data_IF_790039723007
#
_entry.id   IF_790039723007
#
_cell.length_a   1.000
_cell.length_b   1.000
_cell.length_c   1.000
_cell.angle_alpha   90.00
_cell.angle_beta   90.00
_cell.angle_gamma   90.00
#
_symmetry.space_group_name_H-M   'P 1'
#
loop_
_entity.id
_entity.type
_entity.pdbx_description
1 polymer ?
#
# COMPACT_ATOMS: atom_id res chain seq x y z
N UNK A 1 -4.97 -0.12 33.75
CA UNK A 1 -5.83 0.79 33.18
C UNK A 1 -4.68 0.63 31.64
N UNK A 2 -5.72 0.19 30.67
CA UNK A 2 -5.56 0.41 29.42
C UNK A 2 -6.19 1.56 28.72
N UNK A 3 -5.30 3.22 28.87
CA UNK A 3 -5.09 4.00 28.32
C UNK A 3 -6.29 3.71 26.56
N UNK A 4 -6.48 5.33 26.29
CA UNK A 4 -6.67 5.19 24.33
C UNK A 4 -4.88 4.72 23.91
N UNK A 5 -3.82 5.17 24.29
CA UNK A 5 -2.61 5.09 24.02
C UNK A 5 -2.41 2.86 23.99
N UNK A 6 -2.99 1.98 24.69
CA UNK A 6 -3.05 0.44 24.14
C UNK A 6 -3.71 0.10 23.31
N UNK A 7 -4.72 0.48 22.64
CA UNK A 7 -5.63 0.63 21.52
C UNK A 7 -5.10 0.46 20.38
N UNK A 8 -3.47 1.68 19.87
CA UNK A 8 -2.94 1.79 18.95
C UNK A 8 -1.29 1.30 19.20
N UNK A 9 -1.57 0.11 20.27
CA UNK A 9 -0.04 0.24 20.31
C UNK A 9 0.18 -1.28 19.74
N UNK A 10 1.19 -1.17 18.64
CA UNK A 10 1.63 -2.02 17.73
C UNK A 10 2.76 -2.66 18.10
N UNK A 11 3.35 -2.54 19.75
CA UNK A 11 4.58 -3.03 20.00
C UNK A 11 4.58 -4.50 19.97
N UNK A 12 5.61 -5.51 19.06
CA UNK A 12 5.25 -6.87 19.06
C UNK A 12 4.56 -7.27 17.56
N UNK A 13 3.99 -6.22 17.02
CA UNK A 13 3.74 -6.26 16.00
C UNK A 13 4.55 -6.08 14.69
N UNK A 14 4.92 -6.84 13.41
CA UNK A 14 5.17 -7.05 12.20
C UNK A 14 4.41 -6.18 10.96
N UNK A 15 4.98 -5.53 10.59
CA UNK A 15 4.19 -4.85 9.09
C UNK A 15 5.31 -5.10 7.91
N UNK A 16 4.75 -5.63 7.20
CA UNK A 16 5.66 -5.64 5.53
C UNK A 16 4.86 -4.96 4.60
N UNK A 17 5.61 -4.14 4.03
CA UNK A 17 5.03 -3.15 3.65
C UNK A 17 5.78 -3.38 1.99
N UNK A 18 5.53 -2.97 0.69
CA UNK A 18 5.71 -2.81 -0.63
C UNK A 18 6.00 -1.76 -0.97
N UNK A 19 6.92 -1.59 -1.35
CA UNK A 19 7.07 -0.01 -1.86
C UNK A 19 7.38 0.53 -1.29
N UNK A 20 7.15 0.38 0.44
CA UNK A 20 7.78 1.20 1.33
C UNK A 20 8.85 2.07 1.31
N UNK A 21 9.54 1.81 0.31
CA UNK A 21 10.78 3.36 0.37
C UNK A 21 10.78 4.36 0.04
N UNK A 22 8.84 4.94 0.07
CA UNK A 22 9.53 6.44 -1.09
C UNK A 22 7.43 6.09 -0.65
N UNK A 23 7.03 7.57 -1.12
CA UNK A 23 5.39 8.14 -0.94
C UNK A 23 5.32 7.44 0.06
N UNK A 24 3.21 6.92 -0.06
CA UNK A 24 2.97 6.87 0.98
C UNK A 24 3.37 5.34 1.32
N UNK A 25 3.23 4.71 0.85
CA UNK A 25 4.09 3.33 1.30
C UNK A 25 5.03 3.66 2.85
N UNK A 26 5.91 4.70 2.54
CA UNK A 26 6.62 5.08 3.49
C UNK A 26 6.43 6.19 4.48
N UNK A 27 4.75 6.41 4.34
CA UNK A 27 4.56 7.53 5.05
C UNK A 27 3.72 6.95 6.38
N UNK A 28 3.11 4.95 5.50
CA UNK A 28 2.45 4.48 6.33
C UNK A 28 3.53 3.47 6.96
N UNK A 29 4.74 3.50 6.97
CA UNK A 29 5.93 2.82 7.53
C UNK A 29 5.86 3.84 8.52
N UNK A 30 6.38 4.86 8.18
CA UNK A 30 6.24 5.87 9.63
C UNK A 30 5.27 5.90 10.64
N UNK A 31 4.12 5.43 10.20
CA UNK A 31 2.75 5.51 11.24
C UNK A 31 3.05 4.33 12.28
N UNK A 32 3.77 3.29 11.51
CA UNK A 32 3.81 2.09 11.90
C UNK A 32 4.88 2.02 13.00
N UNK A 33 5.58 2.23 12.83
CA UNK A 33 7.17 2.37 13.86
C UNK A 33 6.94 3.34 14.54
N UNK A 34 6.20 4.37 14.58
CA UNK A 34 5.92 5.16 15.79
C UNK A 34 5.01 4.50 16.61
N UNK A 35 4.13 3.99 16.22
CA UNK A 35 3.19 2.57 17.22
C UNK A 35 3.93 1.63 17.25
N UNK A 36 4.75 1.46 17.62
CA UNK A 36 5.53 0.49 18.30
C UNK A 36 5.68 -0.97 17.15
N UNK A 37 5.31 -0.92 15.91
CA UNK A 37 5.38 -2.02 14.56
C UNK A 37 7.10 -2.02 14.34
N UNK A 38 7.38 -2.62 14.42
CA UNK A 38 8.58 -3.98 13.66
C UNK A 38 8.44 -3.77 12.06
N UNK A 39 9.11 -3.00 11.41
CA UNK A 39 8.73 -3.13 10.39
C UNK A 39 10.30 -3.18 8.82
N UNK A 40 9.10 -4.17 8.25
CA UNK A 40 9.45 -4.83 6.92
C UNK A 40 9.17 -3.84 5.77
N UNK A 41 9.90 -3.42 5.08
CA UNK A 41 9.82 -2.40 3.41
C UNK A 41 10.30 -3.18 2.28
N UNK A 42 9.73 -3.34 1.52
CA UNK A 42 10.35 -4.03 0.07
C UNK A 42 10.53 -3.08 -0.75
N UNK A 43 11.57 -3.01 -1.57
CA UNK A 43 11.30 -2.12 -2.73
C UNK A 43 12.68 -1.99 -3.66
N UNK A 44 12.71 -1.79 -5.30
CA UNK A 44 13.49 -2.41 -5.89
C UNK A 44 14.99 -1.41 -5.91
N UNK A 45 14.89 -0.33 -5.52
CA UNK A 45 16.21 0.74 -5.01
C UNK A 45 17.00 0.98 -3.93
N UNK A 46 18.04 -0.01 -4.23
CA UNK A 46 19.16 -0.10 -2.84
C UNK A 46 19.64 0.97 -2.08
N UNK A 47 19.34 2.25 -2.85
CA UNK A 47 19.44 3.68 -2.26
C UNK A 47 18.57 4.22 -1.72
N UNK A 48 17.03 3.76 -1.92
CA UNK A 48 16.04 4.62 -0.99
C UNK A 48 15.50 3.41 -0.52
N UNK A 49 15.94 1.94 -0.47
CA UNK A 49 15.97 0.98 0.99
C UNK A 49 16.83 1.24 1.98
N UNK A 50 18.01 1.70 1.78
CA UNK A 50 19.25 2.14 2.55
C UNK A 50 18.55 3.05 3.31
N UNK A 51 18.31 4.18 2.75
CA UNK A 51 17.63 5.73 3.28
C UNK A 51 16.28 5.43 3.90
N UNK A 52 15.26 4.59 3.75
CA UNK A 52 14.07 4.20 4.59
C UNK A 52 14.53 3.79 5.66
N UNK A 53 15.51 2.73 5.49
CA UNK A 53 16.03 1.79 6.55
C UNK A 53 16.25 2.80 7.65
N UNK A 54 17.54 3.42 7.27
CA UNK A 54 17.85 4.78 8.39
C UNK A 54 17.24 5.76 9.05
N UNK A 55 16.00 6.30 8.43
CA UNK A 55 14.72 7.06 9.01
C UNK A 55 13.84 6.42 9.51
N UNK A 56 13.59 5.31 9.24
CA UNK A 56 12.72 4.33 10.17
C UNK A 56 13.20 3.76 11.48
N UNK A 57 14.40 3.41 11.11
CA UNK A 57 14.89 3.31 12.57
C UNK A 57 15.31 4.41 13.24
N UNK A 58 14.80 5.30 13.42
CA UNK A 58 15.10 6.55 14.84
C UNK A 58 13.65 6.05 15.31
N UNK A 59 12.57 5.50 15.09
CA UNK A 59 11.72 5.31 16.11
C UNK A 59 11.92 4.32 17.13
N UNK A 60 13.15 3.77 16.74
CA UNK A 60 13.45 2.46 17.90
C UNK A 60 13.07 1.29 18.15
N UNK A 61 11.77 0.88 16.59
CA UNK A 61 11.50 -0.28 16.40
C UNK A 61 12.68 -1.16 15.34
N UNK A 62 12.38 -2.38 14.95
CA UNK A 62 13.38 -3.67 13.96
C UNK A 62 12.82 -2.74 12.81
N UNK A 63 14.01 -2.71 12.13
CA UNK A 63 13.94 -2.24 10.55
C UNK A 63 14.60 -3.08 9.87
N UNK A 64 13.69 -3.69 8.54
CA UNK A 64 14.35 -4.05 7.60
C UNK A 64 13.91 -3.75 6.05
N UNK A 65 14.96 -3.50 5.18
CA UNK A 65 14.63 -2.95 3.89
C UNK A 65 14.88 -3.92 2.93
N UNK A 66 14.27 -5.05 2.32
CA UNK A 66 14.58 -6.27 1.23
C UNK A 66 14.45 -5.51 -0.04
N UNK A 67 15.66 -6.11 -0.94
CA UNK A 67 15.34 -5.73 -2.49
C UNK A 67 14.66 -6.41 -3.14
N UNK A 68 13.48 -6.19 -3.46
CA UNK A 68 12.23 -6.91 -3.68
C UNK A 68 11.79 -6.49 -5.18
N UNK A 69 11.89 -7.24 -6.50
CA UNK A 69 10.75 -6.57 -7.88
C UNK A 69 9.52 -7.69 -7.04
N UNK A 70 8.13 -7.00 -7.04
CA UNK A 70 6.86 -7.92 -6.76
C UNK A 70 7.07 -8.32 -7.67
N UNK A 71 6.77 -8.25 -8.96
CA UNK A 71 6.61 -8.49 -9.78
C UNK A 71 7.07 -10.19 -10.48
N UNK A 72 7.99 -10.11 -9.93
CA UNK A 72 8.89 -11.54 -10.12
C UNK A 72 8.86 -12.28 -8.73
N UNK A 73 7.43 -13.67 -9.14
CA UNK A 73 7.39 -14.45 -7.97
C UNK A 73 8.58 -14.88 -7.09
N UNK A 74 9.75 -15.23 -7.76
CA UNK A 74 10.54 -15.94 -7.23
C UNK A 74 11.40 -15.05 -6.08
N UNK A 75 11.33 -14.00 -6.66
CA UNK A 75 11.98 -12.10 -6.09
C UNK A 75 10.93 -12.22 -4.70
N UNK A 76 9.70 -12.49 -4.88
CA UNK A 76 8.24 -12.36 -3.84
C UNK A 76 8.97 -13.22 -2.55
N UNK A 77 8.82 -14.76 -3.24
CA UNK A 77 9.05 -15.81 -1.94
C UNK A 77 10.31 -15.57 -1.74
N UNK A 78 11.32 -15.37 -1.98
CA UNK A 78 12.64 -15.36 -1.28
C UNK A 78 12.48 -13.95 -0.70
N UNK A 79 12.40 -12.71 -0.62
CA UNK A 79 11.71 -11.57 0.00
C UNK A 79 10.78 -11.83 1.10
N UNK A 80 9.76 -12.73 1.14
CA UNK A 80 9.01 -13.30 1.95
C UNK A 80 9.78 -13.95 3.33
N UNK A 81 10.72 -15.06 2.96
CA UNK A 81 11.23 -16.13 3.37
C UNK A 81 12.17 -15.18 4.33
N UNK A 82 13.14 -14.72 3.69
CA UNK A 82 14.10 -13.59 4.31
C UNK A 82 12.86 -12.03 5.41
N UNK A 83 11.67 -12.12 4.89
CA UNK A 83 11.04 -11.55 6.03
C UNK A 83 10.85 -12.14 7.18
N UNK A 84 10.51 -13.42 7.35
CA UNK A 84 10.62 -14.23 8.05
C UNK A 84 11.60 -14.45 9.14
N UNK A 85 12.39 -14.52 8.32
CA UNK A 85 14.26 -15.17 8.79
C UNK A 85 14.45 -14.07 9.77
N UNK A 86 13.97 -12.66 9.53
CA UNK A 86 14.40 -11.62 10.07
C UNK A 86 13.46 -11.51 12.06
N UNK A 87 12.24 -11.60 11.22
CA UNK A 87 11.19 -11.16 12.00
C UNK A 87 10.08 -11.99 12.97
N UNK A 88 10.26 -13.20 12.22
CA UNK A 88 9.60 -14.39 12.67
C UNK A 88 8.33 -14.59 12.51
N UNK A 89 7.26 -13.32 12.28
CA UNK A 89 6.48 -13.23 11.68
C UNK A 89 5.95 -12.36 10.58
N UNK A 90 4.88 -12.15 10.09
CA UNK A 90 4.05 -10.77 9.29
C UNK A 90 2.54 -10.81 10.31
N UNK A 91 1.89 -9.22 10.68
CA UNK A 91 0.59 -9.64 11.06
C UNK A 91 -0.15 -8.45 10.30
N UNK A 92 0.65 -7.47 9.66
CA UNK A 92 -0.29 -6.95 8.51
C UNK A 92 0.83 -6.91 7.32
N UNK A 93 -0.22 -7.17 6.25
CA UNK A 93 0.65 -6.67 5.03
C UNK A 93 0.07 -5.43 3.97
N UNK A 94 0.84 -4.47 3.76
CA UNK A 94 0.38 -3.85 2.83
C UNK A 94 1.09 -3.61 1.47
N UNK A 95 0.15 -4.17 0.54
CA UNK A 95 0.49 -4.02 -0.93
C UNK A 95 0.64 -2.95 -1.49
N UNK A 96 1.59 -2.15 -1.73
CA UNK A 96 1.29 -0.32 -1.90
C UNK A 96 2.34 -0.42 -3.07
N UNK A 97 2.96 -1.10 -3.34
CA UNK A 97 3.75 -1.00 -4.81
C UNK A 97 3.03 -0.81 -6.39
N UNK A 98 3.94 0.10 -6.74
CA UNK A 98 2.85 0.39 -8.06
C UNK A 98 3.54 1.35 -9.11
N UNK A 99 3.35 1.43 -10.50
CA UNK A 99 3.99 2.13 -11.39
C UNK A 99 3.12 2.65 -12.05
N UNK A 100 3.09 4.11 -12.51
CA UNK A 100 2.46 4.85 -13.55
C UNK A 100 2.33 3.94 -15.21
N UNK A 101 1.52 4.07 -16.01
CA UNK A 101 1.38 3.39 -17.38
C UNK A 101 2.24 4.34 -18.59
N UNK A 102 2.80 4.39 -19.25
CA UNK A 102 2.76 5.34 -20.47
C UNK A 102 1.87 6.45 -21.19
N UNK A 103 1.65 7.23 -20.02
CA UNK A 103 0.34 8.72 -20.72
C UNK A 103 0.63 8.58 -22.60
N UNK A 104 -0.03 8.02 -23.12
CA UNK A 104 -0.51 7.97 -24.69
C UNK A 104 -1.39 7.91 -24.87
N UNK A 105 -2.33 7.90 -26.05
CA UNK A 105 -3.26 7.54 -26.49
C UNK A 105 -4.13 6.42 -26.50
N UNK A 106 -5.17 5.79 -26.01
CA UNK A 106 -5.60 4.46 -26.10
C UNK A 106 -5.41 3.54 -27.10
N UNK A 107 -5.47 4.44 -28.35
CA UNK A 107 -4.95 3.56 -29.62
C UNK A 107 -3.86 3.27 -29.76
N UNK A 108 -2.96 3.56 -29.43
CA UNK A 108 -1.25 3.46 -29.00
C UNK A 108 -1.01 3.22 -27.93
N UNK A 109 -1.86 2.25 -27.09
CA UNK A 109 -1.24 1.94 -25.95
C UNK A 109 -0.57 0.72 -26.25
N UNK A 110 0.86 0.01 -25.70
CA UNK A 110 1.33 -1.16 -26.19
C UNK A 110 0.66 -1.93 -25.53
N UNK A 111 0.95 -3.61 -26.34
CA UNK A 111 0.52 -4.53 -25.39
C UNK A 111 1.66 -4.61 -24.15
N UNK A 112 2.62 -4.25 -24.61
CA UNK A 112 3.85 -4.72 -23.65
C UNK A 112 3.66 -3.32 -22.36
N UNK A 113 3.17 -2.53 -22.33
CA UNK A 113 3.51 -1.58 -21.18
C UNK A 113 2.21 -1.76 -20.40
N UNK A 114 1.10 -2.03 -21.07
CA UNK A 114 -0.16 -2.68 -20.67
C UNK A 114 0.35 -3.95 -19.54
N UNK A 115 0.94 -4.58 -20.24
CA UNK A 115 1.22 -5.77 -18.99
C UNK A 115 2.37 -5.59 -18.34
N UNK A 116 3.76 -4.66 -18.14
CA UNK A 116 4.60 -4.11 -17.30
C UNK A 116 3.55 -3.80 -16.24
N UNK A 117 2.47 -2.55 -16.36
CA UNK A 117 1.85 -1.87 -15.34
C UNK A 117 1.21 -3.45 -14.59
N UNK A 118 0.20 -4.25 -15.06
CA UNK A 118 -0.35 -5.01 -14.66
C UNK A 118 0.47 -6.26 -13.86
N UNK A 119 2.09 -6.46 -14.17
CA UNK A 119 2.90 -7.31 -13.86
C UNK A 119 2.90 -6.94 -12.40
N UNK A 120 3.16 -5.35 -12.54
CA UNK A 120 3.59 -4.76 -10.58
C UNK A 120 2.27 -4.59 -9.78
N UNK A 121 1.61 -3.65 -10.53
CA UNK A 121 0.20 -3.40 -9.48
C UNK A 121 -0.71 -4.63 -8.98
N UNK A 122 -0.98 -5.54 -10.26
CA UNK A 122 -1.99 -6.16 -9.99
C UNK A 122 -1.43 -7.91 -9.52
N UNK A 123 -0.42 -8.29 -10.08
CA UNK A 123 0.16 -9.68 -9.92
C UNK A 123 1.22 -9.62 -8.88
N UNK A 124 1.75 -8.42 -8.48
CA UNK A 124 2.65 -7.94 -7.50
C UNK A 124 1.90 -8.36 -6.11
N UNK A 125 1.04 -7.32 -6.54
CA UNK A 125 0.32 -7.25 -5.27
C UNK A 125 -0.51 -9.06 -4.84
N UNK A 126 -0.87 -9.28 -6.07
CA UNK A 126 -1.40 -11.01 -5.46
C UNK A 126 -0.22 -11.46 -5.01
N UNK A 127 0.55 -12.06 -5.23
CA UNK A 127 2.01 -12.26 -5.22
C UNK A 127 1.98 -12.24 -3.33
N UNK A 128 2.46 -10.99 -3.37
CA UNK A 128 2.50 -10.05 -2.38
C UNK A 128 1.55 -11.26 -0.84
N UNK A 129 -0.09 -10.61 -1.43
CA UNK A 129 -1.17 -11.15 -0.43
C UNK A 129 -1.11 -12.32 -0.41
N UNK A 130 -0.68 -13.35 -1.53
CA UNK A 130 -1.02 -14.61 -1.05
C UNK A 130 -0.16 -15.11 -0.03
N UNK A 131 1.70 -14.62 0.02
CA UNK A 131 2.28 -15.14 1.01
C UNK A 131 1.99 -14.86 2.11
N UNK A 132 2.03 -13.74 2.53
CA UNK A 132 1.04 -13.07 3.66
C UNK A 132 0.43 -13.47 4.26
N UNK A 133 -0.98 -14.12 3.28
CA UNK A 133 -1.94 -14.70 3.79
C UNK A 133 -1.91 -16.22 4.16
N UNK A 134 -0.90 -16.96 2.94
CA UNK A 134 -0.53 -18.25 3.62
C UNK A 134 -0.25 -18.19 4.79
N UNK A 135 0.78 -17.64 5.18
CA UNK A 135 1.72 -17.16 6.86
C UNK A 135 0.75 -17.18 7.35
N UNK A 136 0.03 -16.05 7.42
CA UNK A 136 -1.42 -15.98 8.74
C UNK A 136 -1.91 -16.83 8.65
N UNK A 137 -2.47 -17.58 7.71
CA UNK A 137 -3.29 -19.19 7.88
C UNK A 137 -2.78 -19.93 8.69
N UNK A 138 -1.53 -20.17 8.35
CA UNK A 138 -0.69 -21.49 8.88
C UNK A 138 -0.62 -20.83 10.87
N UNK A 139 -0.11 -19.73 10.47
CA UNK A 139 0.92 -18.99 11.94
C UNK A 139 -0.92 -19.30 12.87
N UNK A 140 -2.30 -18.74 12.31
CA UNK A 140 -3.21 -18.47 13.45
C UNK A 140 -3.18 -17.28 13.83
N UNK A 141 -4.23 -16.51 14.90
CA UNK A 141 -4.06 -15.77 15.05
C UNK A 141 -4.53 -13.99 14.39
N UNK A 142 -4.96 -14.72 13.04
CA UNK A 142 -5.15 -13.51 12.12
C UNK A 142 -4.42 -12.55 11.88
N UNK A 143 -4.70 -11.32 10.89
CA UNK A 143 -3.81 -10.48 10.09
C UNK A 143 -5.15 -9.63 9.68
N UNK A 144 -3.92 -8.71 8.82
CA UNK A 144 -4.47 -7.63 8.05
C UNK A 144 -3.59 -7.61 6.63
N UNK A 145 -4.36 -7.53 5.99
CA UNK A 145 -4.40 -7.52 4.27
C UNK A 145 -4.70 -6.24 3.82
N UNK A 146 -3.49 -4.95 3.20
CA UNK A 146 -4.07 -3.87 2.62
C UNK A 146 -3.64 -3.90 0.98
N UNK A 147 -4.79 -3.27 0.30
CA UNK A 147 -4.49 -2.93 -1.01
C UNK A 147 -4.43 -1.48 -1.05
N UNK A 148 -3.16 -0.98 -1.60
CA UNK A 148 -3.46 0.33 -2.04
C UNK A 148 -4.27 0.81 -3.60
N UNK A 149 -4.84 1.26 -3.81
CA UNK A 149 -5.77 1.80 -4.95
C UNK A 149 -5.58 2.88 -5.08
N UNK A 150 -6.88 3.03 -6.33
CA UNK A 150 -6.89 4.42 -6.59
C UNK A 150 -8.38 5.22 -6.64
N UNK A 151 -8.35 6.64 -7.18
CA UNK A 151 -9.44 7.31 -7.94
C UNK A 151 -9.84 6.65 -9.19
N UNK A 152 -8.70 6.55 -9.47
CA UNK A 152 -8.70 5.96 -11.03
C UNK A 152 -9.24 4.19 -11.33
N UNK A 153 -9.26 3.43 -9.86
CA UNK A 153 -10.21 2.09 -9.76
C UNK A 153 -11.83 2.40 -10.33
N UNK A 154 -12.67 3.52 -9.82
CA UNK A 154 -13.50 3.59 -10.33
C UNK A 154 -13.81 4.63 -10.92
N UNK A 155 -12.87 5.76 -11.68
CA UNK A 155 -13.03 7.11 -12.19
C UNK A 155 -12.58 6.20 -13.35
N UNK A 156 -12.83 7.20 -14.63
CA UNK A 156 -11.83 7.25 -15.97
C UNK A 156 -10.66 7.59 -15.75
N UNK A 157 -9.70 7.02 -16.29
CA UNK A 157 -8.28 7.66 -16.36
C UNK A 157 -7.69 7.53 -18.09
N UNK A 158 -7.81 8.43 -18.46
CA UNK A 158 -7.85 8.87 -19.87
C UNK A 158 -6.56 8.90 -20.07
N UNK A 159 -5.67 8.03 -21.07
CA UNK A 159 -4.49 7.78 -20.99
C UNK A 159 -3.57 6.57 -20.06
N UNK A 160 -4.25 6.60 -19.00
CA UNK A 160 -3.74 5.39 -18.02
C UNK A 160 -4.37 4.39 -17.63
N UNK A 161 -5.04 3.98 -19.08
CA UNK A 161 -6.37 2.86 -18.83
C UNK A 161 -5.45 1.41 -18.16
N UNK A 162 -4.21 0.89 -18.86
CA UNK A 162 -3.61 -0.07 -17.56
C UNK A 162 -3.86 0.13 -16.27
N UNK A 163 -3.12 1.39 -15.65
CA UNK A 163 -3.07 1.69 -14.30
C UNK A 163 -4.62 1.34 -13.54
N UNK A 164 -5.92 1.91 -14.13
CA UNK A 164 -6.88 1.89 -13.73
C UNK A 164 -7.62 0.36 -13.72
N UNK A 165 -6.95 -0.40 -15.12
CA UNK A 165 -7.61 -1.69 -14.99
C UNK A 165 -7.15 -2.36 -13.41
N UNK A 166 -5.70 -2.00 -13.15
CA UNK A 166 -4.99 -2.38 -11.89
C UNK A 166 -5.27 -2.27 -11.08
N UNK A 167 -5.78 -1.20 -11.16
CA UNK A 167 -5.94 -0.62 -9.57
C UNK A 167 -7.47 -1.10 -9.04
N UNK A 168 -8.42 -0.99 -10.05
CA UNK A 168 -9.74 -1.91 -9.87
C UNK A 168 -9.59 -3.23 -10.13
N UNK A 169 -8.86 -3.94 -10.43
CA UNK A 169 -8.52 -5.28 -10.56
C UNK A 169 -8.15 -5.90 -8.84
N UNK A 170 -7.13 -4.91 -8.25
CA UNK A 170 -6.40 -4.82 -6.62
C UNK A 170 -7.74 -5.18 -5.96
N UNK A 171 -8.55 -3.94 -6.08
CA UNK A 171 -9.58 -3.77 -5.48
C UNK A 171 -10.43 -4.94 -5.78
N UNK A 172 -11.14 -5.19 -6.43
CA UNK A 172 -11.57 -6.46 -6.22
C UNK A 172 -11.11 -7.86 -5.45
N UNK A 173 -10.01 -7.94 -6.19
CA UNK A 173 -8.88 -8.69 -5.06
C UNK A 173 -8.79 -9.19 -3.48
N UNK A 174 -9.14 -7.50 -3.18
CA UNK A 174 -9.05 -7.31 -1.67
C UNK A 174 -10.20 -7.73 -0.79
N UNK A 175 -11.42 -7.37 -1.95
CA UNK A 175 -12.58 -8.02 -1.53
C UNK A 175 -12.78 -9.93 -1.39
N UNK A 176 -12.57 -10.22 -2.58
CA UNK A 176 -12.36 -11.55 -2.06
C UNK A 176 -11.52 -12.21 -1.22
N UNK A 177 -10.30 -11.66 -0.87
CA UNK A 177 -9.53 -11.69 0.53
C UNK A 177 -10.10 -11.48 1.13
N UNK A 178 -11.38 -10.52 1.44
CA UNK A 178 -11.68 -10.39 2.89
C UNK A 178 -13.05 -11.27 2.61
N UNK A 179 -13.51 -11.99 2.09
CA UNK A 179 -14.71 -12.72 2.26
C UNK A 179 -14.65 -14.22 2.51
N UNK A 180 -13.11 -14.69 1.91
CA UNK A 180 -12.35 -16.08 1.90
C UNK A 180 -11.62 -16.39 3.58
N UNK A 181 -10.84 -15.02 3.48
CA UNK A 181 -9.98 -14.93 5.02
C UNK A 181 -10.59 -14.55 6.06
N UNK A 182 -12.07 -14.05 6.10
CA UNK A 182 -12.37 -13.77 7.35
C UNK A 182 -12.41 -14.86 8.30
N UNK A 183 -12.94 -16.13 8.41
CA UNK A 183 -12.92 -17.35 8.97
C UNK A 183 -11.39 -17.40 9.58
N UNK A 184 -10.40 -17.05 9.45
CA UNK A 184 -8.74 -17.14 9.67
C UNK A 184 -8.54 -15.59 10.85
N UNK A 185 -10.06 -15.27 11.02
CA UNK A 185 -9.44 -13.76 11.84
C UNK A 185 -8.96 -12.81 10.61
N UNK A 186 -8.56 -12.76 9.57
CA UNK A 186 -7.83 -11.74 8.48
C UNK A 186 -8.69 -11.11 7.80
N UNK A 187 -8.28 -9.81 8.22
CA UNK A 187 -9.22 -8.67 7.61
C UNK A 187 -8.79 -8.14 6.25
N UNK A 188 -9.69 -7.81 5.14
CA UNK A 188 -8.59 -7.21 4.29
C UNK A 188 -9.41 -6.01 3.38
N UNK A 189 -8.52 -4.92 3.45
CA UNK A 189 -8.61 -3.37 2.96
C UNK A 189 -8.48 -3.34 1.81
N UNK A 190 -9.39 -1.82 0.95
CA UNK A 190 -8.25 -1.35 0.09
C UNK A 190 -8.62 0.30 0.00
N UNK A 191 -6.93 0.63 0.00
CA UNK A 191 -7.18 2.43 0.12
C UNK A 191 -7.65 2.68 -1.30
N UNK A 192 -8.58 3.49 -1.47
CA UNK A 192 -8.61 4.33 -2.61
C UNK A 192 -8.25 5.72 -2.48
N UNK A 193 -7.47 5.82 -2.93
CA UNK A 193 -5.95 7.00 -2.92
C UNK A 193 -6.61 8.37 -4.08
N UNK A 194 -6.75 9.49 -3.38
CA UNK A 194 -7.04 10.57 -4.55
C UNK A 194 -5.66 10.77 -5.10
N UNK A 195 -5.34 12.66 -4.65
CA UNK A 195 -3.86 12.72 -5.05
C UNK A 195 -3.27 13.09 -4.30
N UNK A 196 -1.96 12.73 -4.32
CA UNK A 196 -1.09 12.83 -2.78
C UNK A 196 0.51 12.99 -3.68
N UNK A 197 0.75 14.38 -3.05
CA UNK A 197 2.39 13.94 -3.94
C UNK A 197 3.42 13.36 -3.49
N UNK A 198 3.75 12.49 -4.06
CA UNK A 198 4.70 11.43 -4.32
C UNK A 198 5.48 11.38 -5.31
N UNK A 199 6.92 10.54 -5.24
CA UNK A 199 7.76 10.83 -6.62
C UNK A 199 6.97 10.49 -7.92
N UNK A 200 6.00 9.15 -7.78
CA UNK A 200 5.14 8.44 -8.56
C UNK A 200 4.39 9.55 -9.23
N UNK A 201 3.52 10.88 -8.69
CA UNK A 201 2.85 11.33 -8.98
C UNK A 201 3.44 13.33 -9.42
N UNK A 202 4.60 13.24 -8.80
CA UNK A 202 4.92 14.56 -8.64
C UNK A 202 4.88 15.33 -10.12
N UNK A 203 5.15 14.46 -11.49
CA UNK A 203 5.69 15.36 -12.85
C UNK A 203 4.10 15.42 -13.12
N UNK A 204 3.00 15.01 -12.58
CA UNK A 204 1.71 15.25 -13.06
C UNK A 204 1.36 16.78 -11.95
N UNK A 205 1.61 16.16 -10.69
CA UNK A 205 0.87 17.33 -9.86
C UNK A 205 1.66 18.56 -10.05
N UNK A 206 2.85 19.20 -10.00
CA UNK A 206 3.68 20.65 -10.53
C UNK A 206 3.30 20.78 -11.75
N UNK A 207 2.62 20.24 -12.63
CA UNK A 207 2.16 20.91 -14.02
C UNK A 207 1.12 22.14 -13.46
N UNK A 208 1.48 22.97 -13.72
CA UNK A 208 0.39 24.76 -13.56
C UNK A 208 -1.28 24.61 -13.76
N UNK A 209 -1.16 23.73 -15.23
CA UNK A 209 -2.81 23.83 -15.74
C UNK A 209 -3.25 22.73 -15.03
N UNK A 210 -2.30 21.91 -14.66
CA UNK A 210 -3.57 20.35 -14.48
C UNK A 210 -3.36 20.45 -12.30
N UNK A 211 -2.25 21.31 -11.70
CA UNK A 211 -2.66 21.60 -10.03
C UNK A 211 -4.11 22.58 -10.23
N UNK A 212 -3.84 23.57 -11.25
CA UNK A 212 -5.47 24.78 -11.28
C UNK A 212 -6.56 24.27 -11.15
N UNK A 213 -6.67 23.31 -12.39
CA UNK A 213 -8.01 22.43 -12.50
C UNK A 213 -8.64 21.34 -11.52
N UNK A 214 -7.45 20.79 -11.23
CA UNK A 214 -7.86 19.44 -10.13
C UNK A 214 -8.15 20.93 -8.59
N UNK A 215 -7.39 21.28 -8.19
CA UNK A 215 -7.27 22.52 -6.91
C UNK A 215 -9.09 23.15 -6.92
N UNK A 216 -9.98 23.36 -8.35
CA UNK A 216 -10.73 23.50 -8.26
C UNK A 216 -11.87 22.56 -7.45
N UNK A 217 -11.51 21.65 -7.84
CA UNK A 217 -12.62 20.14 -7.61
C UNK A 217 -11.73 19.22 -6.14
N UNK A 218 -10.57 19.85 -5.42
CA UNK A 218 -10.33 19.77 -4.15
C UNK A 218 -10.84 20.72 -3.32
N UNK A 219 -12.04 20.28 -2.16
CA UNK A 219 -12.20 20.93 -0.76
C UNK A 219 -11.03 21.19 0.08
N UNK A 220 -10.26 20.26 0.28
CA UNK A 220 -9.33 20.29 0.95
C UNK A 220 -7.89 21.30 0.61
N UNK A 221 -7.94 21.70 -0.89
CA UNK A 221 -7.12 23.11 -1.44
C UNK A 221 -5.99 22.58 -1.13
N UNK A 222 -5.70 21.39 -0.85
CA UNK A 222 -4.18 20.76 -1.12
C UNK A 222 -4.05 19.64 -1.66
N UNK A 223 -2.51 19.11 -1.79
CA UNK A 223 -2.40 17.53 -2.57
C UNK A 223 -2.43 17.17 -0.82
N UNK A 224 -2.65 15.73 -0.87
CA UNK A 224 -2.49 14.91 -0.14
C UNK A 224 -0.80 14.83 0.28
N UNK A 225 -0.70 14.29 1.31
CA UNK A 225 0.93 13.86 1.60
C UNK A 225 1.01 12.02 2.39
N UNK A 226 2.05 11.97 1.70
CA UNK A 226 2.74 10.03 2.80
C UNK A 226 2.20 10.58 4.16
N UNK A 227 2.30 11.05 4.48
CA UNK A 227 1.97 11.35 6.17
C UNK A 227 0.09 11.58 6.61
N UNK A 228 -0.32 11.52 5.94
CA UNK A 228 -1.75 11.58 5.86
C UNK A 228 -2.43 10.08 5.74
N UNK A 229 -1.54 9.23 5.66
CA UNK A 229 -1.69 7.94 5.65
C UNK A 229 -1.37 7.14 7.05
N UNK A 230 -0.69 7.91 7.31
CA UNK A 230 0.14 7.19 8.89
C UNK A 230 -0.65 6.69 9.98
N UNK A 231 -1.61 7.38 10.38
CA UNK A 231 -2.93 7.03 11.24
C UNK A 231 -3.57 5.78 10.79
N UNK A 232 -4.47 6.04 9.58
CA UNK A 232 -5.22 4.93 9.10
C UNK A 232 -4.03 3.57 9.04
N UNK A 233 -2.86 3.54 8.41
CA UNK A 233 -2.22 2.37 8.64
C UNK A 233 -1.89 1.54 10.19
N UNK A 234 -1.98 2.64 11.32
CA UNK A 234 -2.12 2.43 12.12
C UNK A 234 -3.22 1.52 13.04
N UNK A 235 -4.43 2.51 12.62
CA UNK A 235 -5.58 2.12 12.67
C UNK A 235 -6.13 0.35 11.96
N UNK A 236 -5.53 0.17 10.64
CA UNK A 236 -5.88 -1.12 10.12
C UNK A 236 -5.19 -1.93 10.66
N UNK A 237 -3.74 -1.67 11.07
CA UNK A 237 -2.82 -2.80 11.59
C UNK A 237 -2.81 -3.24 12.78
N UNK A 238 -4.08 -2.14 13.54
CA UNK A 238 -3.99 -2.37 15.26
C UNK A 238 -5.27 -3.41 15.29
N UNK A 239 -6.08 -3.80 13.98
CA UNK A 239 -7.31 -4.75 14.41
C UNK A 239 -7.91 -3.81 14.78
N UNK A 240 -8.01 -2.14 15.45
CA UNK A 240 -9.47 -1.73 15.81
C UNK A 240 -10.72 -1.62 14.84
N UNK A 241 -10.67 -2.07 13.93
CA UNK A 241 -11.57 -2.61 13.36
C UNK A 241 -12.14 -4.01 12.77
N UNK A 242 -12.42 -4.52 13.93
CA UNK A 242 -12.09 -5.95 13.74
C UNK A 242 -13.36 -6.37 13.47
N UNK A 243 -14.26 -5.97 12.90
CA UNK A 243 -15.97 -6.45 12.15
C UNK A 243 -15.29 -5.58 10.95
N UNK A 244 -14.80 -4.73 10.70
CA UNK A 244 -15.03 -4.15 9.54
C UNK A 244 -13.39 -4.33 8.49
N UNK A 245 -14.17 -5.47 7.45
CA UNK A 245 -13.13 -5.92 6.38
C UNK A 245 -14.24 -6.01 4.63
N UNK A 246 -13.43 -6.24 3.78
CA UNK A 246 -14.02 -5.97 2.51
C UNK A 246 -14.66 -4.88 2.09
N UNK A 247 -13.84 -3.45 3.00
CA UNK A 247 -14.27 -2.32 2.32
C UNK A 247 -13.28 -1.93 1.38
N UNK A 248 -13.65 -0.53 0.89
CA UNK A 248 -12.80 0.40 0.21
C UNK A 248 -13.05 2.04 1.02
N UNK A 249 -11.58 2.35 1.89
CA UNK A 249 -11.65 3.37 2.09
C UNK A 249 -10.75 4.70 1.20
N UNK A 250 -11.67 5.76 1.15
CA UNK A 250 -11.78 6.58 0.39
C UNK A 250 -10.47 7.46 0.98
N UNK A 251 -9.25 8.39 0.74
CA UNK A 251 -8.63 9.06 1.27
C UNK A 251 -8.40 9.76 -0.11
N UNK A 252 -8.75 11.11 -0.55
CA UNK A 252 -8.97 11.94 -1.24
C UNK A 252 -8.98 13.71 -1.05
N UNK A 253 -9.17 13.65 0.13
CA UNK A 253 -9.36 15.59 -0.13
C UNK A 253 -10.92 15.63 -0.26
N UNK A 254 -12.19 14.49 -0.20
CA UNK A 254 -13.22 14.87 -0.94
C UNK A 254 -13.74 15.08 -2.35
N UNK A 255 -12.63 15.10 -2.74
CA UNK A 255 -12.38 15.17 -4.53
C UNK A 255 -13.53 14.16 -4.72
N UNK A 256 -13.74 13.09 -4.96
CA UNK A 256 -14.82 12.09 -5.60
C UNK A 256 -16.11 12.35 -5.60
N UNK A 257 -16.62 13.44 -4.55
CA UNK A 257 -17.63 13.46 -4.46
C UNK A 257 -18.12 15.20 -4.24
N UNK A 258 -17.36 15.86 -4.78
CA UNK A 258 -17.71 17.17 -5.32
C UNK A 258 -17.56 17.75 -6.78
#
# INVERSE_FOLDING_TARGET
MSGAHGMFDLTGHVALLTGGNSGIGLGMAHGLAEAGADVCVWGTNAGRNAAASEELAKHGTRVAAIRCDVGDEDAVTGGFAETLEQFGRVDSCFANAGVNGTITPFTELSLTDFRRVMRVNLEGAFLTLRAASAHMVERGGGGVLVGTSSLSSVQGSPRNEAYAASKAGLTSLIQGCAVELARYGINAHALQVGWVDTPLASATLHNETFERNVMKRMPQRRWGTPSDFARLAVYLAGGAGGFQTGDTIVVDGAYSIF
#
